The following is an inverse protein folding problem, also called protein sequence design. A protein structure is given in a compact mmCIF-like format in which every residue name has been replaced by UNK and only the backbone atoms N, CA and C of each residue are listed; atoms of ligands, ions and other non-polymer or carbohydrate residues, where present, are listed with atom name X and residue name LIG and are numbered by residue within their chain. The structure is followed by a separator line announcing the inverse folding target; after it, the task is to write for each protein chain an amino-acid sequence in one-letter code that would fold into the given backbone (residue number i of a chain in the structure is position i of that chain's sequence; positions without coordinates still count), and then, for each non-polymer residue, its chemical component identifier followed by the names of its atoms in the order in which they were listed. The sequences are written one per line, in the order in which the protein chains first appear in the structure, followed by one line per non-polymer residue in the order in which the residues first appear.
data_IF_971952946266
#
_entry.id   IF_971952946266
#
_cell.length_a   1.000
_cell.length_b   1.000
_cell.length_c   1.000
_cell.angle_alpha   90.00
_cell.angle_beta   90.00
_cell.angle_gamma   90.00
#
_symmetry.space_group_name_H-M   'P 1'
#
loop_
_entity.id
_entity.type
_entity.pdbx_description
1 polymer ?
#
# COMPACT_ATOMS: atom_id res chain seq x y z
N UNK A 1 29.10 -30.46 -15.57
CA UNK A 1 27.53 -30.59 -14.84
C UNK A 1 26.74 -29.50 -14.84
N UNK A 2 25.88 -28.99 -16.05
CA UNK A 2 25.32 -27.92 -16.01
C UNK A 2 24.30 -28.17 -15.84
N UNK A 3 23.83 -27.35 -13.63
CA UNK A 3 22.71 -27.72 -13.60
C UNK A 3 21.81 -26.18 -14.41
N UNK A 4 20.98 -26.99 -15.21
CA UNK A 4 19.97 -25.88 -15.93
C UNK A 4 18.94 -25.36 -14.76
N UNK A 5 19.19 -24.12 -13.79
CA UNK A 5 18.30 -23.71 -12.85
C UNK A 5 17.09 -23.34 -13.55
N UNK A 6 16.06 -24.48 -13.54
CA UNK A 6 14.57 -24.53 -14.22
C UNK A 6 13.80 -23.57 -13.47
N UNK A 7 13.90 -22.21 -12.93
CA UNK A 7 13.32 -21.48 -12.07
C UNK A 7 12.19 -20.95 -13.25
N UNK A 8 10.72 -21.05 -13.02
CA UNK A 8 10.05 -20.55 -13.62
C UNK A 8 10.02 -19.09 -14.15
N UNK A 9 9.79 -18.86 -15.36
CA UNK A 9 9.80 -17.25 -16.34
C UNK A 9 8.68 -16.87 -15.45
N UNK A 10 8.55 -16.01 -15.07
CA UNK A 10 6.94 -15.31 -14.53
C UNK A 10 7.31 -13.84 -15.94
N UNK A 11 5.98 -13.01 -16.20
CA UNK A 11 6.06 -12.49 -17.00
C UNK A 11 6.73 -11.15 -16.31
N UNK A 12 6.46 -10.45 -15.28
CA UNK A 12 6.64 -9.91 -14.86
C UNK A 12 7.71 -10.09 -13.45
N UNK A 13 8.61 -8.79 -13.12
CA UNK A 13 9.77 -8.31 -12.84
C UNK A 13 9.13 -7.85 -11.15
N UNK A 14 10.00 -8.27 -9.77
CA UNK A 14 9.52 -7.60 -8.58
C UNK A 14 10.77 -7.21 -8.40
N UNK A 15 10.22 -5.75 -7.88
CA UNK A 15 11.29 -4.59 -7.00
C UNK A 15 11.16 -4.03 -6.24
N UNK A 16 12.13 -4.84 -5.23
CA UNK A 16 12.13 -3.75 -3.91
C UNK A 16 12.52 -2.36 -3.63
N UNK A 17 12.06 -1.55 -3.01
CA UNK A 17 12.64 -0.85 -2.74
C UNK A 17 12.70 -0.24 -1.23
N UNK A 18 13.69 0.63 -0.58
CA UNK A 18 13.75 1.24 0.53
C UNK A 18 13.69 2.40 0.61
N UNK A 19 12.90 3.13 0.79
CA UNK A 19 13.07 4.93 0.85
C UNK A 19 13.39 5.46 1.99
N UNK A 20 14.51 6.25 1.56
CA UNK A 20 15.48 7.27 2.69
C UNK A 20 14.61 8.45 2.78
N UNK A 21 14.76 8.99 4.16
CA UNK A 21 13.91 10.39 4.15
C UNK A 21 12.61 10.43 4.30
N UNK A 22 11.76 9.81 4.25
CA UNK A 22 10.33 9.55 4.03
C UNK A 22 9.71 10.74 5.26
N UNK A 23 10.16 10.79 6.45
CA UNK A 23 9.84 11.13 7.59
C UNK A 23 10.06 12.77 7.58
N UNK A 24 10.70 13.30 6.50
CA UNK A 24 11.20 14.61 6.09
C UNK A 24 10.91 15.22 4.95
N UNK A 25 9.75 14.31 4.29
CA UNK A 25 9.43 14.94 3.13
C UNK A 25 9.41 13.83 1.74
N UNK A 26 9.00 12.77 2.13
CA UNK A 26 9.22 11.62 0.78
C UNK A 26 9.86 11.60 0.39
N UNK A 27 11.44 12.40 0.40
CA UNK A 27 12.78 13.07 -0.72
C UNK A 27 13.00 11.83 -1.38
N UNK A 28 13.55 10.55 -0.84
CA UNK A 28 14.22 9.31 -1.26
C UNK A 28 12.80 8.91 -2.19
N UNK A 29 11.74 8.55 -2.49
CA UNK A 29 10.96 8.63 -3.10
C UNK A 29 10.52 9.32 -4.37
N UNK A 30 10.68 10.43 -4.20
CA UNK A 30 10.53 11.56 -4.71
C UNK A 30 11.44 11.63 -5.97
N UNK A 31 12.67 11.44 -5.12
CA UNK A 31 13.98 11.65 -5.84
C UNK A 31 13.73 10.16 -7.11
N UNK A 32 13.59 9.36 -6.90
CA UNK A 32 13.63 8.04 -7.32
C UNK A 32 12.49 8.07 -8.68
N UNK A 33 11.12 8.43 -8.46
CA UNK A 33 10.26 8.37 -9.48
C UNK A 33 10.65 10.05 -10.48
N UNK A 34 11.26 10.76 -9.60
CA UNK A 34 11.89 11.83 -10.85
C UNK A 34 13.25 11.51 -11.50
N UNK A 35 13.74 10.48 -11.04
CA UNK A 35 15.05 10.07 -12.07
C UNK A 35 14.44 8.39 -12.66
N UNK A 36 13.13 8.27 -12.78
CA UNK A 36 12.62 7.02 -13.50
C UNK A 36 11.75 7.62 -14.63
N UNK A 37 11.31 9.44 -14.41
CA UNK A 37 10.87 9.57 -15.52
C UNK A 37 11.75 10.41 -16.67
N UNK A 38 13.02 10.88 -15.98
CA UNK A 38 14.23 10.92 -16.77
C UNK A 38 15.10 10.21 -17.50
N UNK A 39 15.00 8.88 -17.27
CA UNK A 39 15.55 8.15 -17.95
C UNK A 39 14.43 7.01 -18.75
N UNK A 40 15.38 7.39 -20.05
CA UNK A 40 14.41 6.79 -21.48
C UNK A 40 15.11 5.54 -22.15
N UNK A 41 16.86 5.39 -21.86
CA UNK A 41 17.50 4.42 -22.21
C UNK A 41 17.61 3.04 -21.39
N UNK A 42 17.61 2.81 -20.24
CA UNK A 42 17.27 1.85 -19.58
C UNK A 42 16.45 1.08 -19.05
N UNK A 43 16.20 -0.02 -19.78
CA UNK A 43 14.81 -1.17 -19.50
C UNK A 43 14.94 -1.28 -18.22
N UNK A 44 13.66 -1.29 -17.74
CA UNK A 44 13.33 -1.61 -15.38
C UNK A 44 13.58 -0.42 -15.16
N UNK A 45 14.28 0.79 -15.25
CA UNK A 45 14.65 2.10 -14.77
C UNK A 45 13.55 3.23 -15.31
N UNK A 46 12.88 3.10 -16.31
CA UNK A 46 12.04 4.12 -16.74
C UNK A 46 10.53 4.03 -16.19
N UNK A 47 10.01 5.07 -16.09
CA UNK A 47 8.97 5.22 -15.06
C UNK A 47 7.53 4.18 -15.90
N UNK A 48 8.05 3.79 -17.41
CA UNK A 48 7.15 3.70 -18.07
C UNK A 48 7.11 1.90 -17.99
N UNK A 49 7.88 1.70 -17.53
CA UNK A 49 8.61 0.34 -17.30
C UNK A 49 7.62 -0.30 -16.07
N UNK A 50 6.78 0.51 -15.14
CA UNK A 50 6.61 0.39 -13.53
C UNK A 50 5.25 -0.25 -13.83
N UNK A 51 4.50 -1.03 -13.79
CA UNK A 51 3.58 -1.49 -14.05
C UNK A 51 1.84 -1.13 -12.40
N UNK A 52 2.87 -1.05 -11.16
CA UNK A 52 2.39 -1.00 -10.15
C UNK A 52 3.03 -0.56 -9.14
N UNK A 53 2.67 0.14 -8.10
CA UNK A 53 3.64 0.23 -6.60
C UNK A 53 2.51 -0.01 -5.05
N UNK A 54 3.02 -0.92 -4.51
CA UNK A 54 3.26 -1.53 -3.44
C UNK A 54 3.60 -0.75 -2.19
N UNK A 55 2.58 -0.24 -1.21
CA UNK A 55 3.19 0.48 -0.23
C UNK A 55 3.14 0.17 1.09
N UNK A 56 4.04 -0.40 1.77
CA UNK A 56 4.08 -0.70 3.24
C UNK A 56 4.80 -0.13 4.18
N UNK A 57 3.95 0.39 5.27
CA UNK A 57 4.33 1.96 5.66
C UNK A 57 3.70 1.59 7.30
N UNK A 58 3.83 1.55 8.60
CA UNK A 58 3.42 1.25 9.58
C UNK A 58 2.40 0.14 9.68
N UNK A 59 3.42 -1.03 10.50
CA UNK A 59 2.90 -2.60 10.09
C UNK A 59 2.39 -3.05 11.55
N UNK A 60 2.96 -3.12 12.46
CA UNK A 60 3.10 -3.19 13.79
C UNK A 60 2.57 -2.31 14.67
N UNK A 61 1.53 -1.66 14.32
CA UNK A 61 0.96 -0.70 15.45
C UNK A 61 0.04 -1.24 16.41
N UNK A 62 0.43 -1.10 17.98
CA UNK A 62 -0.44 -2.11 19.12
C UNK A 62 -1.60 -1.98 18.98
N UNK A 63 -3.04 -1.14 18.72
CA UNK A 63 -3.98 -0.92 18.40
C UNK A 63 -4.47 -1.37 17.37
N UNK A 64 -3.78 -2.28 15.95
CA UNK A 64 -3.83 -2.14 14.72
C UNK A 64 -5.47 -2.33 14.01
N UNK A 65 -5.43 -1.91 12.94
CA UNK A 65 -6.02 -2.26 11.70
C UNK A 65 -5.35 -3.13 10.79
N UNK A 66 -6.54 -3.71 10.11
CA UNK A 66 -5.92 -4.69 8.58
C UNK A 66 -6.17 -3.26 7.88
N UNK A 67 -5.80 -2.57 7.50
CA UNK A 67 -6.18 -1.15 6.69
C UNK A 67 -5.47 -1.36 5.33
N UNK A 68 -6.59 -1.11 4.50
CA UNK A 68 -6.42 -1.24 2.80
C UNK A 68 -6.41 -0.49 2.61
N UNK A 69 -5.21 0.53 2.05
CA UNK A 69 -5.65 1.73 0.78
C UNK A 69 -6.76 1.75 -0.38
N UNK A 70 -7.48 2.44 0.47
CA UNK A 70 -8.90 2.54 -0.76
C UNK A 70 -8.86 3.51 -1.87
N UNK A 71 -9.09 2.76 -3.10
CA UNK A 71 -8.93 3.67 -4.49
C UNK A 71 -9.76 4.98 -3.89
N UNK A 72 -11.38 4.90 -3.50
CA UNK A 72 -11.90 5.75 -3.33
C UNK A 72 -12.14 7.10 -2.45
N UNK A 73 -10.95 6.86 -1.61
CA UNK A 73 -10.70 7.68 -0.74
C UNK A 73 -9.39 8.33 -1.49
N UNK A 74 -8.96 8.39 -2.69
CA UNK A 74 -8.23 8.99 -3.33
C UNK A 74 -7.85 10.04 -3.28
N UNK A 75 -6.76 11.32 -3.27
CA UNK A 75 -7.18 12.57 -3.73
C UNK A 75 -7.64 12.85 -4.81
N UNK A 76 -9.04 13.61 -5.05
CA UNK A 76 -9.65 14.25 -6.27
C UNK A 76 -8.64 14.55 -7.29
N UNK A 77 -7.62 15.39 -6.84
CA UNK A 77 -6.24 15.12 -7.97
C UNK A 77 -5.88 13.94 -8.28
N UNK A 78 -6.32 12.71 -8.06
CA UNK A 78 -5.12 11.89 -8.66
C UNK A 78 -5.45 11.28 -9.86
N UNK A 79 -4.72 11.36 -10.74
CA UNK A 79 -4.45 10.90 -12.35
C UNK A 79 -5.78 10.17 -12.60
N UNK A 80 -6.54 10.19 -13.33
CA UNK A 80 -7.87 8.96 -13.35
C UNK A 80 -6.98 7.22 -13.93
N UNK A 81 -6.24 7.72 -14.62
CA UNK A 81 -5.12 6.18 -15.28
C UNK A 81 -4.84 5.45 -14.22
N UNK A 82 -4.50 6.21 -13.29
CA UNK A 82 -4.01 5.24 -11.66
C UNK A 82 -5.33 4.89 -11.10
N UNK A 83 -6.56 4.91 -10.95
CA UNK A 83 -7.60 4.52 -10.32
C UNK A 83 -8.01 3.15 -10.80
N UNK A 84 -7.93 3.00 -11.79
CA UNK A 84 -8.22 1.83 -12.43
C UNK A 84 -7.58 0.17 -11.58
N UNK A 85 -6.27 0.79 -11.82
CA UNK A 85 -5.01 -0.41 -11.12
C UNK A 85 -5.32 -0.47 -10.08
N UNK A 86 -5.59 0.90 -9.05
CA UNK A 86 -5.32 0.64 -7.71
C UNK A 86 -7.09 -0.03 -7.50
N UNK A 87 -8.13 0.59 -7.62
CA UNK A 87 -9.19 -0.08 -7.32
C UNK A 87 -9.34 -1.75 -7.45
N UNK A 88 -8.52 -1.90 -8.47
CA UNK A 88 -8.41 -3.69 -8.48
C UNK A 88 -7.23 -3.94 -7.62
N UNK A 89 -6.25 -2.95 -7.21
CA UNK A 89 -5.13 -3.52 -5.86
C UNK A 89 -5.85 -4.09 -4.66
N UNK A 90 -6.77 -2.82 -4.80
CA UNK A 90 -8.14 -2.91 -3.37
C UNK A 90 -8.91 -4.00 -3.32
N UNK A 91 -9.16 -4.12 -4.17
CA UNK A 91 -10.21 -5.28 -4.55
C UNK A 91 -9.51 -6.45 -4.04
N UNK A 92 -8.30 -7.02 -4.82
CA UNK A 92 -7.96 -7.89 -4.33
C UNK A 92 -7.30 -8.20 -2.56
N UNK A 93 -6.51 -7.24 -2.43
CA UNK A 93 -6.64 -7.09 -1.23
C UNK A 93 -7.75 -7.80 0.20
N UNK A 94 -9.04 -6.57 -0.34
CA UNK A 94 -10.50 -7.18 0.29
C UNK A 94 -10.48 -8.44 -0.21
N UNK A 95 -10.69 -8.74 -0.99
CA UNK A 95 -10.91 -10.53 -1.35
C UNK A 95 -10.21 -11.35 -0.67
N UNK A 96 -8.61 -11.13 -0.59
CA UNK A 96 -7.28 -11.94 0.32
C UNK A 96 -8.08 -11.90 1.73
N UNK A 97 -8.21 -10.86 2.26
CA UNK A 97 -8.28 -10.95 3.84
C UNK A 97 -9.77 -11.57 4.18
N UNK A 98 -10.78 -11.29 3.42
CA UNK A 98 -12.13 -11.93 3.31
C UNK A 98 -12.02 -13.35 3.06
N UNK A 99 -11.52 -13.76 2.31
CA UNK A 99 -10.87 -15.28 2.43
C UNK A 99 -9.66 -15.99 3.82
N UNK A 100 -9.12 -14.97 4.09
CA UNK A 100 -8.76 -15.77 5.22
C UNK A 100 -9.38 -15.22 6.59
N UNK A 101 -10.94 -14.83 6.33
CA UNK A 101 -11.44 -14.56 7.67
C UNK A 101 -11.08 -13.72 8.50
N UNK A 102 -10.25 -12.76 8.23
CA UNK A 102 -9.76 -11.53 8.86
C UNK A 102 -10.72 -10.43 8.41
N UNK A 103 -10.57 -9.54 9.54
CA UNK A 103 -10.97 -8.22 9.51
C UNK A 103 -10.65 -7.00 8.07
N UNK A 104 -10.90 -6.08 8.16
CA UNK A 104 -10.23 -4.91 6.98
C UNK A 104 -10.59 -4.06 7.23
N UNK A 105 -10.18 -2.62 7.22
CA UNK A 105 -10.82 -1.47 7.53
C UNK A 105 -10.14 -0.83 6.09
N UNK A 106 -10.70 0.56 5.91
CA UNK A 106 -10.45 1.16 4.28
C UNK A 106 -9.58 2.32 5.21
N UNK A 107 -8.25 2.35 4.48
CA UNK A 107 -7.66 3.27 4.69
C UNK A 107 -7.30 4.55 3.60
N UNK A 108 -6.96 5.23 3.98
CA UNK A 108 -6.77 6.65 2.82
C UNK A 108 -5.17 6.51 2.16
N UNK A 109 -5.77 6.51 1.02
CA UNK A 109 -4.82 7.18 -0.17
C UNK A 109 -4.02 8.37 0.20
N UNK A 110 -4.75 9.89 1.11
CA UNK A 110 -4.18 11.00 0.88
C UNK A 110 -2.92 11.77 2.60
N UNK A 111 -2.87 10.10 3.25
CA UNK A 111 -2.07 10.23 4.59
C UNK A 111 -0.62 10.85 4.17
N UNK A 112 -0.14 10.77 2.87
CA UNK A 112 1.28 11.44 2.87
C UNK A 112 2.17 9.99 3.08
N UNK A 113 2.32 8.89 2.60
CA UNK A 113 3.73 8.11 2.17
C UNK A 113 3.99 7.69 0.58
N UNK A 114 5.33 6.92 0.96
CA UNK A 114 5.84 6.75 -0.39
C UNK A 114 5.47 6.58 -1.72
N UNK A 115 3.91 5.99 -1.61
CA UNK A 115 3.05 5.59 -2.87
C UNK A 115 2.77 6.89 -3.53
N UNK A 116 2.91 8.13 -2.90
CA UNK A 116 2.48 9.65 -3.70
C UNK A 116 3.23 10.02 -4.44
N UNK A 117 4.62 9.93 -4.69
CA UNK A 117 5.26 10.40 -6.16
C UNK A 117 4.56 9.47 -7.16
N UNK A 118 4.14 8.08 -7.17
CA UNK A 118 3.86 7.23 -7.96
C UNK A 118 2.53 7.46 -8.46
N UNK A 119 1.65 7.67 -7.40
CA UNK A 119 0.36 8.05 -7.77
C UNK A 119 0.13 9.34 -8.53
N UNK A 120 0.92 10.12 -8.15
CA UNK A 120 0.79 12.04 -8.78
C UNK A 120 1.44 11.30 -10.29
N UNK A 121 1.88 10.51 -10.38
CA UNK A 121 2.44 10.32 -11.87
C UNK A 121 1.49 9.20 -13.08
N UNK A 122 0.26 8.79 -12.40
CA UNK A 122 -0.20 8.09 -12.57
C UNK A 122 0.05 6.44 -12.74
N UNK A 123 0.76 6.61 -11.95
CA UNK A 123 0.82 4.67 -11.34
C UNK A 123 -0.37 4.15 -10.96
N UNK A 124 -0.51 2.95 -10.98
CA UNK A 124 -1.45 2.50 -10.03
C UNK A 124 -0.52 2.05 -8.33
N UNK A 125 -1.46 2.18 -7.56
CA UNK A 125 -1.02 2.18 -6.47
C UNK A 125 -2.13 0.98 -5.50
N UNK A 126 -0.86 0.81 -4.00
CA UNK A 126 -1.59 -0.19 -3.25
C UNK A 126 -0.79 -0.06 -2.23
N UNK A 127 -1.48 -1.54 -1.11
CA UNK A 127 -0.95 -1.48 0.15
C UNK A 127 -1.37 -1.79 0.94
N UNK A 128 -0.91 -1.84 2.68
CA UNK A 128 -1.68 -2.09 3.67
C UNK A 128 -1.06 -1.20 5.01
N UNK A 129 -1.55 -0.60 5.98
CA UNK A 129 -1.19 -0.60 7.34
C UNK A 129 -2.16 -0.78 8.26
N UNK A 130 -1.14 -0.61 9.67
CA UNK A 130 -2.00 -0.93 10.66
C UNK A 130 -2.54 0.77 11.62
N UNK A 131 -2.53 1.13 10.78
CA UNK A 131 -3.21 2.38 11.46
C UNK A 131 -1.82 3.50 11.95
N UNK A 132 -2.37 4.91 12.53
CA UNK A 132 -0.87 5.59 12.93
C UNK A 132 -2.11 6.59 14.31
N UNK A 133 -1.66 7.68 14.56
CA UNK A 133 -2.31 8.64 15.37
C UNK A 133 -3.88 8.89 15.02
N UNK A 134 -4.34 8.11 13.99
CA UNK A 134 -6.26 8.20 14.04
C UNK A 134 -6.26 7.57 14.88
N UNK A 135 -7.50 8.06 15.55
CA UNK A 135 -8.49 7.02 16.35
C UNK A 135 -9.33 6.10 16.43
N UNK A 136 -9.07 4.74 16.71
CA UNK A 136 -9.92 3.04 16.60
C UNK A 136 -11.52 3.98 17.20
N UNK A 137 -12.41 3.82 16.42
CA UNK A 137 -13.93 3.91 16.75
C UNK A 137 -14.43 2.81 17.65
N UNK A 138 -15.29 2.78 18.19
CA UNK A 138 -15.53 1.85 18.95
C UNK A 138 -16.58 0.69 18.36
N UNK A 139 -17.00 1.36 17.06
CA UNK A 139 -17.44 0.02 15.82
C UNK A 139 -16.66 -0.73 15.19
N UNK A 140 -15.27 -0.09 14.64
CA UNK A 140 -13.96 -0.61 14.91
C UNK A 140 -13.62 -1.89 15.49
N UNK A 141 -13.49 -1.29 16.44
CA UNK A 141 -13.19 -2.40 17.50
C UNK A 141 -13.89 -3.45 17.40
N UNK A 142 -15.79 -3.05 17.65
CA UNK A 142 -16.34 -4.24 17.40
C UNK A 142 -16.31 -5.20 16.45
N UNK A 143 -16.48 -4.74 15.45
CA UNK A 143 -16.31 -5.42 13.89
C UNK A 143 -14.97 -6.06 13.96
N UNK A 144 -13.64 -5.70 14.73
CA UNK A 144 -12.68 -6.23 14.90
C UNK A 144 -13.14 -7.78 15.58
N UNK A 145 -13.80 -7.50 17.33
CA UNK A 145 -13.69 -8.44 18.09
C UNK A 145 -15.08 -9.76 17.63
N UNK A 146 -15.66 -9.22 16.64
CA UNK A 146 -16.69 -10.44 15.93
C UNK A 146 -15.85 -11.09 15.04
N UNK A 147 -14.87 -10.85 14.30
CA UNK A 147 -13.97 -11.90 13.59
C UNK A 147 -12.96 -12.39 14.43
N UNK A 148 -12.16 -11.87 15.43
CA UNK A 148 -11.15 -11.88 16.02
C UNK A 148 -11.13 -12.65 17.59
N UNK A 149 -12.29 -12.31 17.88
CA UNK A 149 -13.03 -12.89 19.20
C UNK A 149 -13.10 -12.18 19.82
N UNK A 150 -13.81 -12.21 21.25
CA UNK A 150 -13.90 -11.12 22.37
C UNK A 150 -12.57 -10.96 23.06
N UNK A 151 -12.22 -9.20 22.97
CA UNK A 151 -10.97 -9.28 23.69
C UNK A 151 -9.82 -8.87 22.75
N UNK A 152 -9.84 -9.08 21.14
CA UNK A 152 -9.38 -8.63 20.43
C UNK A 152 -9.44 -7.82 19.47
N UNK A 153 -10.33 -7.23 19.85
CA UNK A 153 -10.81 -5.72 18.57
C UNK A 153 -10.14 -4.88 19.12
N UNK A 154 -8.66 -4.58 20.29
CA UNK A 154 -8.07 -3.90 20.48
C UNK A 154 -8.89 -2.68 21.24
N UNK A 155 -8.84 -1.24 21.59
CA UNK A 155 -9.25 -0.57 22.06
C UNK A 155 -9.48 0.85 21.54
N UNK A 156 -10.94 1.01 22.25
CA UNK A 156 -12.08 1.89 21.18
C UNK A 156 -11.59 3.31 22.11
N UNK A 157 -11.70 4.20 20.73
CA UNK A 157 -10.79 5.65 21.41
C UNK A 157 -9.91 5.97 21.91
N UNK A 158 -9.42 4.98 21.31
CA UNK A 158 -7.91 5.09 21.40
C UNK A 158 -6.74 5.03 20.18
N UNK A 159 -5.57 5.94 19.82
CA UNK A 159 -4.67 6.10 18.48
C UNK A 159 -4.68 4.21 18.08
N UNK A 160 -4.38 3.73 16.63
CA UNK A 160 -4.05 3.04 16.44
C UNK A 160 -2.16 2.38 16.78
N UNK A 161 -1.15 3.40 17.17
CA UNK A 161 -0.11 3.34 17.52
C UNK A 161 0.00 3.67 19.11
#
# INVERSE_FOLDING_TARGET
QTSSNNYPTYPYRVRFCWWGAEEIGLLGSIHHVEQAILNSAKEGERFQDYLLNLNYDMLAGPNYRFGIHDSAMAPTNTPPVALNGTSRITALFRQWFTEQKLPWSNASLGGGSDYVPFLAKGLAVGGVNTGAGGIKTPTERDQYAAILGTGNGGIANAAFD
#
